data_IF_551004206776
#
_entry.id   IF_551004206776
#
_cell.length_a   1.000
_cell.length_b   1.000
_cell.length_c   1.000
_cell.angle_alpha   90.00
_cell.angle_beta   90.00
_cell.angle_gamma   90.00
#
_symmetry.space_group_name_H-M   'P 1'
#
loop_
_entity.id
_entity.type
_entity.pdbx_description
1 polymer ?
#
# COMPACT_ATOMS: atom_id res chain seq x y z
N UNK A 1 -8.84 35.39 -8.82
CA UNK A 1 -8.74 33.79 -8.25
C UNK A 1 -7.36 33.55 -8.41
N UNK A 2 -6.78 33.12 -7.45
CA UNK A 2 -5.61 32.76 -7.11
C UNK A 2 -5.75 31.49 -7.74
N UNK A 3 -4.79 31.09 -8.84
CA UNK A 3 -4.81 30.02 -9.59
C UNK A 3 -4.38 28.86 -8.56
N UNK A 4 -4.67 27.47 -8.24
CA UNK A 4 -4.53 26.58 -7.42
C UNK A 4 -2.93 25.95 -7.49
N UNK A 5 -2.26 25.99 -6.64
CA UNK A 5 -0.80 25.55 -6.77
C UNK A 5 -0.31 24.69 -7.95
N UNK A 6 0.51 24.41 -8.63
CA UNK A 6 1.03 23.10 -9.27
C UNK A 6 1.74 22.21 -8.85
N UNK A 7 1.56 20.94 -8.47
CA UNK A 7 1.43 19.97 -7.75
C UNK A 7 2.51 18.96 -8.36
N UNK A 8 3.03 18.33 -8.41
CA UNK A 8 4.32 17.26 -8.88
C UNK A 8 4.03 16.30 -7.94
N UNK A 9 3.82 14.64 -8.07
CA UNK A 9 4.05 13.63 -7.43
C UNK A 9 4.65 12.88 -7.91
N UNK A 10 5.91 12.37 -7.26
CA UNK A 10 7.00 11.77 -7.60
C UNK A 10 6.48 10.08 -6.96
N UNK A 11 6.44 9.20 -7.71
CA UNK A 11 5.86 8.01 -7.11
C UNK A 11 6.37 6.66 -7.45
N UNK A 12 6.36 5.27 -6.69
CA UNK A 12 6.42 4.32 -7.47
C UNK A 12 5.34 3.90 -8.22
N UNK A 13 4.99 2.95 -9.37
CA UNK A 13 4.01 2.29 -9.42
C UNK A 13 3.09 1.29 -8.75
N UNK A 14 3.18 1.17 -7.52
CA UNK A 14 3.16 0.28 -6.69
C UNK A 14 1.41 0.19 -6.68
N UNK A 15 1.18 -0.64 -7.01
CA UNK A 15 -0.49 -0.92 -7.30
C UNK A 15 -1.41 0.42 -7.51
N UNK A 16 -0.84 1.23 -8.14
CA UNK A 16 -1.72 2.61 -8.48
C UNK A 16 -1.90 3.53 -7.83
N UNK A 17 -1.48 3.34 -6.20
CA UNK A 17 -2.03 4.20 -5.56
C UNK A 17 -2.06 5.90 -5.96
N UNK A 18 -0.66 5.56 -6.69
CA UNK A 18 -0.23 7.29 -7.41
C UNK A 18 -1.46 8.02 -8.32
N UNK A 19 -2.42 7.21 -8.41
CA UNK A 19 -3.52 7.47 -9.06
C UNK A 19 -4.57 7.78 -8.23
N UNK A 20 -4.57 7.08 -7.08
CA UNK A 20 -5.67 7.91 -6.19
C UNK A 20 -5.31 9.11 -5.51
N UNK A 21 -3.67 9.55 -5.49
CA UNK A 21 -3.36 10.58 -4.89
C UNK A 21 -3.67 11.47 -5.45
N UNK A 22 -3.06 11.47 -7.00
CA UNK A 22 -3.23 12.39 -8.26
C UNK A 22 -4.69 13.08 -8.15
N UNK A 23 -5.46 11.55 -8.12
CA UNK A 23 -7.42 11.70 -8.11
C UNK A 23 -7.51 12.93 -7.11
N UNK A 24 -7.43 12.28 -5.62
CA UNK A 24 -7.59 13.27 -4.57
C UNK A 24 -6.87 14.98 -4.69
N UNK A 25 -5.85 15.15 -4.98
CA UNK A 25 -5.18 16.53 -4.97
C UNK A 25 -5.92 17.18 -6.03
N UNK A 26 -6.78 16.77 -6.89
CA UNK A 26 -7.36 17.27 -8.11
C UNK A 26 -8.55 17.64 -7.76
N UNK A 27 -9.54 16.47 -6.90
CA UNK A 27 -10.96 17.03 -6.21
C UNK A 27 -10.51 18.42 -5.30
N UNK A 28 -8.93 18.49 -4.55
CA UNK A 28 -8.91 19.53 -3.57
C UNK A 28 -8.79 20.83 -4.54
N UNK A 29 -8.79 20.63 -5.92
CA UNK A 29 -8.71 22.10 -6.79
C UNK A 29 -7.10 22.35 -6.94
N UNK A 30 -6.28 21.28 -7.35
CA UNK A 30 -4.50 21.30 -7.42
C UNK A 30 -4.55 20.63 -8.86
N UNK A 31 -3.84 21.43 -9.66
CA UNK A 31 -3.57 20.86 -11.63
C UNK A 31 -2.33 19.78 -10.57
N UNK A 32 -2.30 18.61 -10.84
CA UNK A 32 -1.54 17.98 -10.39
C UNK A 32 -0.71 16.85 -11.30
N UNK A 33 0.35 16.27 -11.35
CA UNK A 33 1.04 15.59 -12.18
C UNK A 33 1.68 14.43 -11.41
N UNK A 34 2.17 13.05 -12.20
CA UNK A 34 2.91 12.40 -11.23
C UNK A 34 3.27 11.67 -12.38
N UNK A 35 5.02 11.69 -11.56
CA UNK A 35 6.25 11.08 -12.48
C UNK A 35 5.90 9.96 -11.63
N UNK A 36 5.67 8.45 -12.37
CA UNK A 36 6.10 7.01 -11.89
C UNK A 36 7.76 6.97 -12.05
N UNK A 37 8.52 6.79 -10.81
CA UNK A 37 9.90 6.75 -11.02
C UNK A 37 10.28 4.94 -11.52
N UNK A 38 9.86 4.41 -10.97
CA UNK A 38 9.95 2.93 -11.33
C UNK A 38 9.07 2.37 -13.16
N UNK A 39 8.74 3.08 -13.57
CA UNK A 39 7.77 2.71 -14.99
C UNK A 39 8.81 2.12 -15.45
N UNK A 40 9.11 0.70 -15.70
CA UNK A 40 9.74 0.45 -17.01
C UNK A 40 8.51 0.30 -18.04
N UNK A 41 9.16 0.56 -19.28
CA UNK A 41 8.53 0.82 -20.53
C UNK A 41 8.43 -0.58 -21.19
N UNK A 42 7.67 -1.73 -21.56
CA UNK A 42 7.26 -2.87 -22.16
C UNK A 42 8.04 -4.11 -21.53
N UNK A 43 7.59 -4.99 -22.00
CA UNK A 43 7.93 -6.05 -21.54
C UNK A 43 9.90 -6.34 -21.64
N UNK A 44 10.43 -6.19 -22.38
CA UNK A 44 11.48 -6.18 -23.04
C UNK A 44 12.64 -4.83 -22.25
N UNK A 45 11.87 -3.84 -21.52
CA UNK A 45 12.54 -3.20 -20.79
C UNK A 45 12.57 -3.86 -19.40
N UNK A 46 11.50 -4.63 -18.81
CA UNK A 46 11.69 -5.02 -17.74
C UNK A 46 12.43 -6.36 -17.62
N UNK A 47 12.37 -7.31 -18.83
CA UNK A 47 13.48 -8.09 -18.69
C UNK A 47 15.10 -7.57 -19.13
N UNK A 48 15.16 -6.68 -19.51
CA UNK A 48 16.14 -5.77 -19.16
C UNK A 48 16.85 -5.65 -17.94
N UNK A 49 15.59 -4.78 -17.01
CA UNK A 49 15.89 -4.48 -15.72
C UNK A 49 16.10 -4.94 -14.90
N UNK A 50 15.34 -6.40 -15.54
CA UNK A 50 16.31 -7.25 -14.33
C UNK A 50 17.42 -8.28 -14.75
N UNK A 51 18.14 -8.28 -15.94
CA UNK A 51 19.26 -8.49 -16.22
C UNK A 51 20.23 -7.66 -15.50
N UNK A 52 20.03 -6.37 -15.56
CA UNK A 52 20.58 -5.39 -15.63
C UNK A 52 20.92 -4.72 -13.96
N UNK A 53 19.93 -5.29 -13.56
CA UNK A 53 20.09 -4.87 -11.78
C UNK A 53 19.82 -5.90 -11.03
N UNK A 54 19.00 -6.67 -11.43
CA UNK A 54 18.84 -7.59 -9.72
C UNK A 54 19.93 -9.14 -10.27
N UNK A 55 19.85 -9.09 -11.36
CA UNK A 55 21.21 -10.24 -11.74
C UNK A 55 23.14 -9.41 -11.70
N UNK A 56 22.58 -8.47 -12.07
CA UNK A 56 24.40 -7.90 -11.56
C UNK A 56 24.15 -7.37 -10.54
N UNK A 57 23.25 -6.92 -9.45
CA UNK A 57 23.70 -7.36 -7.52
C UNK A 57 23.77 -8.46 -7.14
N UNK A 58 23.03 -9.73 -7.61
CA UNK A 58 23.75 -10.69 -7.16
C UNK A 58 24.90 -11.48 -7.49
N UNK A 59 25.25 -11.16 -8.28
CA UNK A 59 27.37 -10.95 -9.23
C UNK A 59 27.85 -9.94 -7.98
N UNK A 60 27.18 -9.13 -6.95
CA UNK A 60 28.45 -8.24 -7.13
C UNK A 60 28.69 -7.09 -6.82
N UNK A 61 27.41 -6.54 -8.67
CA UNK A 61 27.55 -5.41 -9.24
C UNK A 61 26.81 -4.85 -8.02
N UNK A 62 27.08 -3.00 -9.14
CA UNK A 62 26.36 -1.45 -8.51
C UNK A 62 25.05 -1.78 -9.09
N UNK A 63 24.07 -2.57 -9.37
CA UNK A 63 22.97 -2.85 -10.53
C UNK A 63 21.77 -1.38 -10.34
N UNK A 64 21.36 -1.63 -8.82
CA UNK A 64 20.26 -0.44 -7.89
C UNK A 64 20.91 0.94 -7.60
N UNK A 65 22.22 0.99 -7.70
CA UNK A 65 23.13 2.24 -7.37
C UNK A 65 22.96 3.05 -8.97
N UNK A 66 23.13 2.56 -9.88
CA UNK A 66 22.93 2.75 -11.39
C UNK A 66 21.66 3.47 -11.57
N UNK A 67 20.59 2.22 -11.17
CA UNK A 67 19.31 2.40 -11.50
C UNK A 67 18.71 2.97 -10.50
N UNK A 68 19.12 3.76 -8.81
CA UNK A 68 18.44 4.78 -8.32
C UNK A 68 19.16 6.37 -9.41
N UNK A 69 20.38 6.60 -9.38
CA UNK A 69 21.15 7.04 -10.14
C UNK A 69 20.03 7.94 -11.43
N UNK A 70 19.85 6.64 -12.32
CA UNK A 70 19.10 7.42 -13.28
C UNK A 70 17.47 7.49 -13.32
N UNK A 71 16.87 7.00 -12.15
CA UNK A 71 15.71 7.52 -11.61
C UNK A 71 15.47 8.76 -10.77
N UNK A 72 16.64 9.21 -10.28
CA UNK A 72 16.88 10.48 -9.74
C UNK A 72 17.45 11.45 -10.41
N UNK A 73 17.99 11.20 -11.72
CA UNK A 73 18.32 12.44 -12.86
C UNK A 73 16.55 12.68 -13.46
N UNK A 74 15.47 11.32 -13.95
CA UNK A 74 14.72 11.54 -14.38
C UNK A 74 13.64 12.67 -13.57
N UNK A 75 13.56 12.26 -12.40
CA UNK A 75 12.96 12.57 -11.41
C UNK A 75 13.52 14.47 -11.48
N UNK A 76 14.58 14.43 -11.33
CA UNK A 76 15.19 16.32 -11.24
C UNK A 76 14.74 16.89 -12.36
N UNK A 77 14.98 16.16 -13.63
CA UNK A 77 14.30 16.78 -15.08
C UNK A 77 12.76 17.04 -15.00
N UNK A 78 12.37 16.38 -14.36
CA UNK A 78 10.99 16.72 -14.18
C UNK A 78 10.21 17.52 -13.45
N UNK A 79 10.95 17.97 -12.38
CA UNK A 79 11.07 18.83 -11.67
C UNK A 79 11.20 20.53 -11.97
N UNK A 80 12.77 20.52 -13.23
CA UNK A 80 13.35 21.61 -13.55
C UNK A 80 12.13 22.02 -15.16
N UNK A 81 12.10 20.73 -15.72
CA UNK A 81 10.80 20.96 -16.92
C UNK A 81 9.27 22.03 -16.30
N UNK A 82 9.20 21.48 -15.28
CA UNK A 82 7.53 21.26 -15.14
C UNK A 82 7.49 22.67 -13.65
N UNK A 83 8.69 22.52 -13.50
CA UNK A 83 8.67 23.87 -12.62
C UNK A 83 7.46 23.84 -11.37
N UNK A 84 6.92 22.87 -10.39
CA UNK A 84 5.95 23.17 -9.75
C UNK A 84 6.15 23.65 -8.27
N UNK A 85 4.93 24.61 -7.68
CA UNK A 85 5.02 24.80 -6.77
C UNK A 85 5.24 24.04 -5.68
N UNK A 86 4.71 23.08 -5.52
CA UNK A 86 4.65 21.84 -4.54
C UNK A 86 4.78 20.53 -4.85
N UNK A 87 5.45 19.53 -4.34
CA UNK A 87 6.29 18.39 -4.49
C UNK A 87 5.32 17.32 -3.42
N UNK A 88 5.31 15.94 -3.80
CA UNK A 88 5.33 15.17 -3.13
C UNK A 88 5.45 14.49 -3.32
N UNK A 89 6.64 13.71 -2.52
CA UNK A 89 7.83 12.32 -2.62
C UNK A 89 6.95 11.35 -2.22
N UNK A 90 6.43 9.88 -2.84
CA UNK A 90 5.88 9.06 -1.94
C UNK A 90 6.75 8.08 -2.38
N UNK A 91 7.48 7.47 -1.34
CA UNK A 91 8.79 6.80 -0.62
C UNK A 91 10.19 7.50 -0.80
N UNK A 92 10.53 7.71 -1.80
CA UNK A 92 11.46 8.72 -2.25
C UNK A 92 12.62 7.85 -1.72
N UNK A 93 12.81 7.11 -1.36
CA UNK A 93 14.25 5.99 -1.10
C UNK A 93 15.53 5.47 -1.72
N UNK A 94 14.82 5.62 -3.43
CA UNK A 94 15.79 6.24 -4.48
C UNK A 94 16.41 7.07 -4.86
N UNK A 95 15.69 8.37 -4.51
CA UNK A 95 16.27 9.53 -4.75
C UNK A 95 17.56 10.05 -4.35
N UNK A 96 18.64 10.45 -5.27
CA UNK A 96 19.34 11.12 -4.79
C UNK A 96 19.40 12.60 -4.31
N UNK A 97 20.75 13.25 -4.01
CA UNK A 97 20.91 14.46 -3.85
C UNK A 97 20.47 15.64 -5.33
N UNK A 98 20.92 15.11 -6.33
CA UNK A 98 20.42 15.95 -7.89
C UNK A 98 18.97 16.13 -8.01
N UNK A 99 18.45 14.75 -7.77
CA UNK A 99 16.83 15.21 -6.94
C UNK A 99 16.31 16.60 -6.54
N UNK A 100 17.05 16.41 -4.99
CA UNK A 100 16.83 17.71 -4.01
C UNK A 100 17.18 18.45 -4.53
N UNK A 101 18.41 18.86 -5.21
CA UNK A 101 19.19 20.35 -5.58
C UNK A 101 18.00 20.74 -6.18
N UNK A 102 17.38 20.02 -7.51
CA UNK A 102 16.38 20.35 -8.22
C UNK A 102 15.22 20.70 -7.75
N UNK A 103 14.75 20.16 -7.12
CA UNK A 103 13.65 20.89 -6.17
C UNK A 103 14.01 21.98 -5.02
N UNK A 104 15.18 22.48 -4.86
CA UNK A 104 15.84 23.73 -4.52
C UNK A 104 15.80 24.58 -5.58
N UNK A 105 16.41 24.30 -6.25
CA UNK A 105 16.49 24.99 -7.72
C UNK A 105 15.54 25.65 -7.77
N UNK A 106 14.69 25.32 -7.76
CA UNK A 106 12.86 26.05 -8.62
C UNK A 106 12.33 26.34 -7.85
N UNK A 107 12.64 25.98 -6.35
CA UNK A 107 11.88 26.81 -4.82
C UNK A 107 10.74 25.91 -4.77
N UNK A 108 10.65 24.86 -5.39
CA UNK A 108 9.64 23.87 -4.64
C UNK A 108 9.26 23.27 -3.47
N UNK A 109 8.57 23.33 -2.54
CA UNK A 109 8.02 22.79 -1.21
C UNK A 109 7.89 21.53 -1.33
N UNK A 110 8.65 20.97 -0.68
CA UNK A 110 8.68 18.95 -0.46
C UNK A 110 7.88 18.67 0.53
N UNK A 111 6.95 17.43 0.15
CA UNK A 111 6.58 16.52 1.40
C UNK A 111 6.82 15.51 1.08
N UNK A 112 7.09 15.14 1.96
CA UNK A 112 7.54 13.35 2.15
C UNK A 112 6.49 12.65 2.36
N UNK A 113 5.79 11.56 1.95
CA UNK A 113 4.67 10.17 1.70
C UNK A 113 5.58 9.11 2.48
N UNK A 114 5.91 8.51 3.87
CA UNK A 114 6.46 7.17 4.06
C UNK A 114 4.98 6.34 4.26
N UNK A 115 4.90 5.31 3.38
CA UNK A 115 4.08 4.15 3.52
C UNK A 115 4.36 2.57 3.66
N UNK A 116 5.83 2.86 4.54
CA UNK A 116 6.95 1.60 4.46
C UNK A 116 7.52 2.08 5.78
N UNK A 117 7.94 1.05 6.68
CA UNK A 117 8.83 1.52 8.22
C UNK A 117 9.93 1.80 7.31
N UNK A 118 10.65 3.25 7.80
CA UNK A 118 11.85 3.36 7.73
C UNK A 118 13.04 1.65 7.39
N UNK A 119 12.86 1.54 8.62
CA UNK A 119 14.09 0.01 8.61
C UNK A 119 13.92 -0.58 7.76
N UNK A 120 12.89 -0.68 6.90
CA UNK A 120 12.18 -1.57 5.36
C UNK A 120 12.84 -0.83 4.43
N UNK A 121 13.00 0.05 4.30
CA UNK A 121 13.78 1.13 3.49
C UNK A 121 15.05 1.41 3.34
N UNK A 122 15.43 1.22 2.02
CA UNK A 122 16.82 1.54 1.33
C UNK A 122 17.13 3.15 1.73
N UNK A 123 16.57 3.82 3.27
CA UNK A 123 17.12 5.07 3.57
C UNK A 123 17.26 5.04 5.09
N UNK A 124 17.80 6.19 5.79
CA UNK A 124 17.73 6.44 6.95
C UNK A 124 16.58 7.96 7.17
N UNK A 125 16.21 7.72 8.82
CA UNK A 125 15.28 8.59 9.09
C UNK A 125 16.38 10.40 8.89
N UNK A 126 17.72 10.22 9.32
CA UNK A 126 18.34 11.56 8.76
C UNK A 126 18.04 12.08 7.15
N UNK A 127 17.92 10.88 6.04
CA UNK A 127 17.96 11.41 4.70
C UNK A 127 16.27 11.57 4.48
N UNK A 128 15.81 10.79 5.36
CA UNK A 128 13.78 11.08 4.94
C UNK A 128 13.54 12.68 5.42
N UNK A 129 13.95 13.06 6.52
CA UNK A 129 13.98 14.34 7.10
C UNK A 129 14.42 15.83 5.94
N UNK A 130 15.42 15.26 6.19
CA UNK A 130 16.53 15.88 5.92
C UNK A 130 15.91 17.31 4.49
N UNK A 131 15.10 17.44 3.45
CA UNK A 131 14.61 18.03 2.54
C UNK A 131 13.05 18.77 2.80
N UNK A 132 12.27 18.40 3.89
CA UNK A 132 11.05 19.23 4.59
C UNK A 132 10.63 18.11 5.40
N UNK A 133 8.91 18.50 5.40
CA UNK A 133 7.96 17.88 6.20
C UNK A 133 8.22 16.37 5.77
N UNK A 134 7.63 15.96 6.78
CA UNK A 134 7.31 14.13 6.46
C UNK A 134 6.17 13.75 7.21
N UNK A 135 5.00 12.79 6.14
CA UNK A 135 4.08 11.92 6.90
C UNK A 135 4.44 10.82 6.72
N UNK A 136 4.36 10.12 7.87
CA UNK A 136 4.22 8.57 8.01
C UNK A 136 2.85 8.17 8.25
N UNK A 137 3.14 6.45 7.48
CA UNK A 137 2.12 5.54 8.06
C UNK A 137 2.00 4.98 9.50
N UNK A 138 3.28 4.88 9.91
CA UNK A 138 3.85 4.31 10.93
C UNK A 138 4.28 5.36 12.32
N UNK A 139 3.28 5.06 13.41
CA UNK A 139 3.27 5.52 14.62
C UNK A 139 4.71 5.43 15.21
N UNK A 140 5.27 4.62 15.25
CA UNK A 140 6.90 4.44 15.76
C UNK A 140 7.50 5.16 15.13
N UNK A 141 7.54 4.89 13.67
CA UNK A 141 8.34 6.20 12.97
C UNK A 141 7.65 8.07 12.47
N UNK A 142 6.96 8.18 13.03
CA UNK A 142 6.71 9.54 13.17
C UNK A 142 7.23 9.93 14.79
N UNK A 143 7.06 9.11 15.91
CA UNK A 143 7.69 9.16 16.88
C UNK A 143 9.24 9.75 17.01
N UNK A 144 9.87 8.39 16.19
CA UNK A 144 11.32 8.21 16.44
C UNK A 144 11.66 9.66 14.98
N UNK A 145 10.79 10.27 14.37
CA UNK A 145 11.33 11.28 13.46
C UNK A 145 10.95 12.63 14.38
N UNK A 146 10.23 12.89 15.01
CA UNK A 146 10.20 13.86 15.96
C UNK A 146 10.47 13.78 16.83
N UNK A 147 11.43 13.33 17.84
CA UNK A 147 12.29 12.98 18.76
C UNK A 147 13.69 13.43 18.13
N UNK A 148 13.97 13.57 16.74
CA UNK A 148 15.41 14.09 15.94
C UNK A 148 15.39 15.79 15.53
N UNK A 149 13.97 15.93 15.92
CA UNK A 149 13.70 17.11 15.81
C UNK A 149 12.75 17.40 14.34
N UNK A 150 12.16 16.39 13.36
CA UNK A 150 11.68 16.91 12.20
C UNK A 150 10.37 17.06 12.59
N UNK A 151 10.16 18.08 11.64
CA UNK A 151 8.60 18.30 11.49
C UNK A 151 7.99 16.91 10.69
N UNK A 152 6.99 16.31 11.46
CA UNK A 152 6.12 14.81 10.77
C UNK A 152 5.52 14.80 11.66
N UNK A 153 4.15 14.00 11.15
CA UNK A 153 2.88 14.09 10.70
C UNK A 153 2.67 12.36 10.72
N UNK A 154 1.74 11.79 11.54
CA UNK A 154 1.04 10.85 11.40
C UNK A 154 0.20 10.40 10.53
N UNK A 155 0.30 10.04 9.34
CA UNK A 155 -0.82 10.06 8.17
C UNK A 155 -1.07 8.40 7.90
N UNK A 156 -2.24 8.38 8.17
CA UNK A 156 -2.58 6.78 7.65
C UNK A 156 -2.43 6.27 6.55
N UNK A 157 -2.73 5.15 5.88
CA UNK A 157 -3.20 4.83 5.02
C UNK A 157 -4.73 4.81 4.47
N UNK A 158 -5.04 4.64 3.47
CA UNK A 158 -6.45 4.96 3.04
C UNK A 158 -7.27 3.99 2.22
N UNK A 159 -8.53 4.01 2.06
CA UNK A 159 -9.18 3.93 0.81
C UNK A 159 -9.39 4.18 -0.39
N UNK A 160 -8.43 4.02 -1.88
CA UNK A 160 -9.11 4.48 -3.02
C UNK A 160 -11.25 4.54 -3.45
N UNK A 161 -11.52 4.77 -2.52
CA UNK A 161 -13.44 5.33 -2.74
C UNK A 161 -13.38 5.93 -3.93
N UNK A 162 -13.21 6.00 -5.21
CA UNK A 162 -12.94 6.11 -6.55
C UNK A 162 -12.76 5.23 -7.43
N UNK A 163 -11.54 4.26 -7.34
CA UNK A 163 -11.39 2.82 -8.17
C UNK A 163 -12.80 2.16 -8.41
N UNK A 164 -13.12 2.30 -9.88
CA UNK A 164 -14.32 1.32 -10.27
C UNK A 164 -13.93 0.02 -9.46
N UNK A 165 -14.85 -0.96 -9.44
CA UNK A 165 -14.92 -2.81 -9.25
C UNK A 165 -16.20 -2.87 -9.77
N UNK A 166 -15.84 -4.11 -9.87
CA UNK A 166 -17.32 -5.35 -9.71
C UNK A 166 -17.36 -6.36 -8.68
N UNK A 167 -18.45 -6.61 -7.78
CA UNK A 167 -18.04 -7.43 -6.58
C UNK A 167 -18.06 -9.08 -7.88
N UNK A 168 -17.73 -9.59 -6.90
CA UNK A 168 -17.10 -10.91 -7.55
C UNK A 168 -17.90 -12.21 -6.33
N UNK A 169 -18.98 -12.19 -6.23
CA UNK A 169 -19.41 -13.48 -5.55
C UNK A 169 -18.99 -14.51 -5.66
N UNK A 170 -18.47 -15.28 -4.23
CA UNK A 170 -17.74 -15.90 -3.71
C UNK A 170 -18.66 -16.82 -2.46
N UNK A 171 -18.41 -17.85 -1.94
CA UNK A 171 -18.70 -18.85 -1.12
C UNK A 171 -16.92 -19.25 -0.23
N UNK A 172 -15.77 -18.58 -0.32
CA UNK A 172 -14.48 -18.16 -0.13
C UNK A 172 -14.11 -17.51 0.81
N UNK A 173 -13.31 -17.90 1.58
CA UNK A 173 -12.75 -16.99 2.55
C UNK A 173 -11.25 -16.87 1.91
N UNK A 174 -10.91 -15.05 1.90
CA UNK A 174 -9.92 -14.75 0.74
C UNK A 174 -8.92 -13.81 1.37
N UNK A 175 -7.83 -14.36 1.04
CA UNK A 175 -7.21 -13.02 1.13
C UNK A 175 -6.01 -12.89 -0.24
N UNK A 176 -5.25 -11.63 -0.19
CA UNK A 176 -4.63 -10.65 -0.96
C UNK A 176 -3.23 -10.42 -0.36
N UNK A 177 -2.07 -11.35 -0.58
CA UNK A 177 -0.96 -10.65 -0.78
C UNK A 177 0.21 -11.58 -0.58
N UNK A 178 1.28 -11.25 -0.34
CA UNK A 178 2.39 -11.64 0.00
C UNK A 178 2.67 -12.85 0.39
N UNK A 179 3.16 -14.08 0.86
CA UNK A 179 3.09 -14.95 1.85
C UNK A 179 4.50 -14.65 2.79
N UNK A 180 4.23 -14.47 3.77
CA UNK A 180 5.70 -14.48 4.55
C UNK A 180 4.62 -14.34 6.26
N UNK A 181 6.00 -14.38 7.56
CA UNK A 181 5.23 -15.17 8.44
C UNK A 181 4.37 -15.82 8.42
N UNK A 182 3.34 -15.86 9.50
CA UNK A 182 2.41 -16.89 9.60
C UNK A 182 1.20 -17.44 8.53
N UNK A 183 1.35 -16.09 7.36
CA UNK A 183 0.30 -16.17 6.63
C UNK A 183 -0.18 -17.50 5.77
N UNK A 184 0.59 -18.42 5.70
CA UNK A 184 0.60 -19.82 4.83
C UNK A 184 -0.03 -20.55 5.97
N UNK A 185 0.98 -20.61 7.17
CA UNK A 185 0.15 -21.97 8.20
C UNK A 185 -1.26 -21.56 8.45
N UNK A 186 -1.66 -20.19 8.49
CA UNK A 186 -2.79 -19.76 8.76
C UNK A 186 -3.93 -20.23 7.52
N UNK A 187 -3.76 -20.07 6.65
CA UNK A 187 -4.73 -20.18 5.53
C UNK A 187 -4.75 -21.97 5.25
N UNK A 188 -3.17 -22.92 5.38
CA UNK A 188 -3.34 -24.40 5.37
C UNK A 188 -4.08 -24.54 6.41
N UNK A 189 -3.90 -24.34 7.78
CA UNK A 189 -5.45 -24.16 9.12
C UNK A 189 -6.64 -24.32 8.51
N UNK A 190 -6.63 -23.35 7.80
CA UNK A 190 -8.47 -23.12 7.17
C UNK A 190 -8.84 -23.75 6.60
N UNK A 191 -8.23 -24.28 5.54
CA UNK A 191 -8.55 -25.16 4.60
C UNK A 191 -8.33 -26.61 5.29
N UNK A 192 -7.44 -27.26 6.05
CA UNK A 192 -7.70 -28.86 6.40
C UNK A 192 -9.13 -28.53 7.31
N UNK A 193 -9.25 -27.34 8.21
CA UNK A 193 -10.45 -27.19 8.97
C UNK A 193 -12.16 -27.22 8.12
N UNK A 194 -11.62 -27.35 7.11
CA UNK A 194 -12.78 -27.18 5.97
C UNK A 194 -13.19 -25.97 5.89
N UNK A 195 -13.10 -24.80 5.73
CA UNK A 195 -13.18 -23.61 5.10
C UNK A 195 -12.70 -23.55 4.15
N UNK A 196 -13.69 -22.94 3.37
CA UNK A 196 -13.24 -22.86 1.37
C UNK A 196 -12.15 -21.46 1.68
N UNK A 197 -11.41 -21.86 1.38
CA UNK A 197 -10.33 -20.35 1.38
C UNK A 197 -9.21 -20.59 0.06
N UNK A 198 -9.08 -19.03 -0.20
CA UNK A 198 -8.03 -18.85 -1.32
C UNK A 198 -7.42 -17.70 -1.12
N UNK A 199 -5.88 -17.85 -1.63
CA UNK A 199 -5.02 -17.25 -1.64
C UNK A 199 -4.87 -16.49 -3.01
N UNK A 200 -4.22 -15.07 -2.90
CA UNK A 200 -4.04 -14.16 -4.22
C UNK A 200 -2.54 -13.69 -3.96
N UNK A 201 -1.62 -14.03 -4.74
CA UNK A 201 -0.59 -13.55 -4.84
C UNK A 201 0.62 -14.62 -5.27
N UNK A 202 1.99 -13.61 -5.99
CA UNK A 202 2.35 -14.69 -6.56
C UNK A 202 3.80 -15.59 -5.46
N UNK A 203 3.56 -15.23 -4.17
CA UNK A 203 4.33 -16.00 -3.59
C UNK A 203 3.46 -17.49 -3.02
N UNK A 204 2.08 -17.77 -3.92
CA UNK A 204 1.16 -18.29 -2.99
C UNK A 204 0.58 -19.29 -4.87
N UNK A 205 1.24 -18.61 -5.88
CA UNK A 205 1.01 -19.40 -6.92
C UNK A 205 1.87 -20.10 -7.19
N UNK A 206 1.36 -20.93 -8.23
CA UNK A 206 2.41 -22.75 -9.13
C UNK A 206 2.27 -22.05 -9.96
N UNK A 207 1.92 -20.71 -10.74
CA UNK A 207 2.17 -20.14 -12.45
C UNK A 207 3.88 -20.55 -12.01
N UNK A 208 4.50 -20.85 -13.61
CA UNK A 208 5.94 -21.25 -13.95
C UNK A 208 6.38 -19.49 -13.74
N UNK A 209 5.65 -18.72 -14.31
CA UNK A 209 6.05 -17.16 -14.34
C UNK A 209 6.69 -16.61 -12.99
N UNK A 210 5.89 -17.02 -12.06
CA UNK A 210 5.72 -16.68 -10.56
C UNK A 210 6.58 -17.08 -9.95
N UNK A 211 6.95 -18.69 -10.10
CA UNK A 211 7.85 -19.53 -9.42
C UNK A 211 9.31 -18.88 -9.87
N UNK A 212 9.73 -18.72 -11.14
CA UNK A 212 10.41 -17.60 -11.70
C UNK A 212 10.91 -16.80 -11.04
N UNK A 213 9.62 -15.55 -11.00
CA UNK A 213 10.02 -14.18 -10.01
C UNK A 213 10.18 -14.48 -8.25
N UNK A 214 10.07 -15.23 -7.95
CA UNK A 214 9.47 -15.28 -6.12
C UNK A 214 10.94 -16.23 -5.89
N UNK A 215 11.66 -16.83 -6.94
CA UNK A 215 12.49 -17.81 -6.45
C UNK A 215 12.51 -18.73 -5.48
N UNK A 216 10.62 -18.45 -4.98
CA UNK A 216 10.71 -20.24 -3.56
C UNK A 216 10.01 -21.41 -4.27
N UNK A 217 10.44 -22.46 -4.44
CA UNK A 217 10.22 -23.54 -4.62
C UNK A 217 9.00 -23.99 -4.10
N UNK A 218 9.31 -23.94 -2.57
CA UNK A 218 7.67 -24.19 -2.24
C UNK A 218 6.89 -23.53 -1.55
N UNK A 219 5.28 -23.73 -1.90
CA UNK A 219 4.40 -23.04 -1.43
C UNK A 219 3.67 -23.02 -0.41
N UNK A 220 2.91 -22.88 0.24
CA UNK A 220 2.02 -23.48 1.15
C UNK A 220 0.58 -24.03 -0.09
N UNK A 221 0.12 -25.28 1.04
CA UNK A 221 -0.76 -26.15 0.24
C UNK A 221 -2.16 -25.89 0.37
N UNK A 222 -2.13 -24.70 -0.26
CA UNK A 222 -3.74 -24.03 -0.38
C UNK A 222 -3.96 -23.45 -1.72
N UNK A 223 -5.65 -23.37 -1.75
CA UNK A 223 -5.71 -23.03 -3.38
C UNK A 223 -5.45 -21.74 -3.29
N UNK A 224 -4.95 -21.40 -4.82
CA UNK A 224 -4.25 -20.23 -4.91
C UNK A 224 -3.77 -19.73 -6.14
N UNK A 225 -4.28 -18.43 -6.69
CA UNK A 225 -4.24 -17.72 -7.96
C UNK A 225 -3.35 -16.77 -7.81
N UNK A 226 -2.51 -15.93 -9.16
CA UNK A 226 -1.67 -15.45 -9.10
C UNK A 226 -2.23 -14.23 -8.29
N UNK A 227 -1.43 -12.95 -8.09
CA UNK A 227 -1.36 -11.36 -8.27
C UNK A 227 -2.18 -10.74 -9.03
N UNK A 228 -3.07 -10.11 -8.94
CA UNK A 228 -4.32 -9.18 -9.26
C UNK A 228 -4.57 -8.03 -9.09
N UNK A 229 -4.65 -7.06 -10.17
CA UNK A 229 -4.67 -5.68 -10.27
C UNK A 229 -5.72 -5.28 -9.48
N UNK A 230 -5.74 -3.97 -8.91
CA UNK A 230 -5.98 -3.31 -7.16
C UNK A 230 -7.93 -3.76 -7.74
N UNK A 231 -8.36 -3.46 -8.51
CA UNK A 231 -9.86 -3.16 -8.92
C UNK A 231 -10.39 -4.56 -8.89
N UNK A 232 -9.53 -5.43 -9.36
CA UNK A 232 -9.97 -6.96 -9.15
C UNK A 232 -10.20 -7.84 -7.74
N UNK A 233 -8.99 -7.32 -7.01
CA UNK A 233 -8.75 -7.34 -5.61
C UNK A 233 -10.18 -6.77 -4.99
N UNK A 234 -10.35 -5.76 -5.00
CA UNK A 234 -11.60 -5.31 -4.60
C UNK A 234 -12.91 -5.57 -5.09
N UNK A 235 -13.10 -6.13 -6.20
CA UNK A 235 -14.10 -7.00 -6.41
C UNK A 235 -14.23 -8.20 -5.79
N UNK A 236 -13.13 -9.11 -5.35
CA UNK A 236 -12.66 -10.40 -4.72
C UNK A 236 -13.30 -9.92 -3.51
N UNK A 237 -12.72 -8.95 -2.82
CA UNK A 237 -12.63 -8.70 -1.31
C UNK A 237 -14.75 -8.49 -1.14
N UNK A 238 -15.23 -7.48 -1.89
CA UNK A 238 -16.45 -7.54 -2.02
C UNK A 238 -17.56 -8.64 -1.92
N UNK A 239 -16.90 -9.91 -2.46
CA UNK A 239 -18.06 -10.64 -2.72
C UNK A 239 -17.29 -11.99 -2.11
N UNK A 240 -16.62 -11.87 -1.50
CA UNK A 240 -15.94 -13.12 -0.59
C UNK A 240 -17.13 -13.56 0.67
N UNK A 241 -16.75 -14.26 1.09
CA UNK A 241 -17.81 -14.97 2.44
C UNK A 241 -16.94 -13.89 3.48
N UNK A 242 -15.12 -13.62 3.67
CA UNK A 242 -14.66 -12.57 4.47
C UNK A 242 -13.53 -12.61 3.44
N UNK A 243 -12.79 -11.35 4.10
CA UNK A 243 -11.25 -11.29 3.33
C UNK A 243 -10.26 -11.27 5.03
N UNK A 244 -9.48 -12.06 4.62
CA UNK A 244 -8.62 -12.46 6.03
C UNK A 244 -7.14 -10.62 5.75
N UNK A 245 -7.04 -9.70 6.86
CA UNK A 245 -6.00 -8.90 6.79
C UNK A 245 -4.87 -9.63 7.87
N UNK A 246 -3.90 -9.89 7.50
CA UNK A 246 -3.14 -10.85 8.25
C UNK A 246 -1.48 -10.07 8.38
N UNK A 247 -1.24 -9.42 9.72
CA UNK A 247 0.05 -8.48 9.75
C UNK A 247 1.47 -9.58 9.98
N UNK A 248 2.25 -8.87 10.20
CA UNK A 248 3.24 -9.70 10.63
C UNK A 248 4.10 -8.36 11.63
N UNK A 249 5.09 -8.08 11.61
CA UNK A 249 6.48 -7.05 12.27
C UNK A 249 5.84 -5.68 12.04
N UNK A 250 4.73 -5.00 11.15
CA UNK A 250 4.38 -4.29 10.57
C UNK A 250 3.77 -3.11 12.17
N UNK A 251 4.62 -1.78 11.73
CA UNK A 251 3.73 -0.73 12.84
C UNK A 251 2.29 -0.46 12.47
N UNK A 252 2.30 0.15 11.22
CA UNK A 252 1.25 0.73 10.49
C UNK A 252 0.34 -0.32 10.38
N UNK A 253 -0.67 0.29 9.81
CA UNK A 253 -1.66 -0.56 9.00
C UNK A 253 -1.80 -0.03 7.79
N UNK A 254 -1.72 -1.67 6.80
CA UNK A 254 -1.73 -1.17 5.93
C UNK A 254 -2.67 -1.05 4.66
N UNK A 255 -3.11 -0.57 3.44
CA UNK A 255 -3.77 -0.46 2.80
C UNK A 255 -5.64 -1.29 3.31
N UNK A 256 -4.93 -2.28 3.09
CA UNK A 256 -6.14 -3.57 3.58
C UNK A 256 -6.98 -3.49 4.62
N UNK A 257 -6.54 -2.80 5.61
CA UNK A 257 -6.96 -2.58 6.79
C UNK A 257 -8.57 -1.42 6.36
N UNK A 258 -8.09 -0.74 5.50
CA UNK A 258 -9.23 0.13 4.88
C UNK A 258 -9.72 -0.17 3.64
N UNK A 259 -9.51 -1.01 2.77
CA UNK A 259 -9.72 -1.38 1.43
C UNK A 259 -10.89 -2.47 1.54
N UNK A 260 -10.58 -3.47 2.46
CA UNK A 260 -11.82 -4.72 3.00
C UNK A 260 -12.97 -4.17 3.29
N UNK A 261 -13.05 -3.16 4.43
CA UNK A 261 -14.20 -2.66 5.01
C UNK A 261 -14.83 -1.18 3.77
N UNK A 262 -13.68 -0.85 2.95
CA UNK A 262 -14.24 0.43 2.15
C UNK A 262 -14.79 -0.03 1.04
N UNK A 263 -14.67 -1.55 0.35
CA UNK A 263 -15.57 -1.72 -0.59
C UNK A 263 -16.77 -3.05 0.10
N UNK A 264 -16.86 -2.67 1.33
CA UNK A 264 -17.80 -3.72 2.07
C UNK A 264 -17.49 -4.82 1.96
N UNK A 265 -16.20 -5.34 2.23
CA UNK A 265 -15.74 -6.96 2.88
C UNK A 265 -16.35 -7.19 4.02
N UNK A 266 -16.05 -8.52 4.68
CA UNK A 266 -16.05 -8.61 5.88
C UNK A 266 -14.30 -8.82 6.16
N UNK A 267 -13.34 -7.92 6.97
CA UNK A 267 -12.44 -7.60 7.36
C UNK A 267 -12.63 -8.89 8.55
N UNK A 268 -11.59 -9.73 9.05
CA UNK A 268 -10.88 -10.71 9.86
C UNK A 268 -9.33 -10.10 10.07
N UNK A 269 -9.52 -9.65 11.08
CA UNK A 269 -7.77 -9.06 11.09
C UNK A 269 -7.26 -9.46 12.63
N UNK A 270 -5.60 -9.52 12.86
CA UNK A 270 -5.19 -10.33 13.69
C UNK A 270 -4.35 -9.37 14.82
N UNK A 271 -5.13 -7.79 14.82
CA UNK A 271 -4.48 -7.06 15.63
C UNK A 271 -5.60 -6.06 16.02
N UNK A 272 -5.17 -6.27 18.01
CA UNK A 272 -6.18 -5.26 18.65
C UNK A 272 -6.33 -4.02 18.69
N UNK A 273 -5.10 -3.09 18.33
CA UNK A 273 -4.95 -1.73 17.90
C UNK A 273 -5.64 -1.35 16.63
N UNK A 274 -6.32 -2.14 15.83
CA UNK A 274 -7.91 -1.88 14.96
C UNK A 274 -8.76 -1.03 16.05
N UNK A 275 -8.61 -0.79 17.26
CA UNK A 275 -9.84 -0.19 17.89
C UNK A 275 -9.96 1.08 17.15
N UNK A 276 -8.43 1.88 17.27
CA UNK A 276 -8.17 3.31 16.89
C UNK A 276 -8.34 3.49 15.86
N UNK A 277 -9.17 2.67 15.04
CA UNK A 277 -9.59 3.15 13.99
C UNK A 277 -11.11 2.25 13.23
N UNK A 278 -11.31 1.57 13.82
CA UNK A 278 -12.82 0.75 13.44
C UNK A 278 -13.11 0.01 15.49
N UNK A 279 -14.59 -0.12 15.50
CA UNK A 279 -15.25 -0.63 16.70
C UNK A 279 -15.19 -2.40 16.05
N UNK A 280 -14.14 -3.00 17.17
CA UNK A 280 -13.67 -4.48 17.03
C UNK A 280 -15.20 -5.42 17.35
N UNK A 281 -15.76 -6.00 16.35
CA UNK A 281 -16.91 -6.80 16.67
C UNK A 281 -18.24 -6.34 15.93
N UNK A 282 -17.94 -4.77 15.64
CA UNK A 282 -19.24 -3.74 14.47
C UNK A 282 -18.86 -3.54 13.55
N UNK A 283 -17.45 -3.59 13.20
CA UNK A 283 -17.23 -2.85 12.29
C UNK A 283 -16.14 -3.55 11.07
N UNK A 284 -15.34 -4.57 12.20
CA UNK A 284 -14.31 -4.83 11.64
C UNK A 284 -14.48 -6.33 12.73
N UNK A 285 -13.75 -8.13 12.24
CA UNK A 285 -13.64 -8.76 13.61
C UNK A 285 -12.09 -9.11 13.76
N UNK A 286 -11.97 -9.21 15.04
CA UNK A 286 -10.64 -9.66 15.18
C UNK A 286 -10.74 -11.20 15.46
N UNK A 287 -9.30 -11.58 15.27
CA UNK A 287 -9.26 -12.92 16.10
C UNK A 287 -7.78 -13.24 16.55
N UNK A 288 -7.59 -14.02 17.49
CA UNK A 288 -6.59 -14.20 18.74
C UNK A 288 -5.96 -15.53 18.47
N UNK A 289 -6.69 -16.65 17.62
CA UNK A 289 -5.87 -17.83 17.17
C UNK A 289 -6.86 -18.75 15.84
N UNK A 290 -6.00 -19.66 15.50
CA UNK A 290 -6.74 -19.95 14.55
C UNK A 290 -8.08 -20.77 14.83
N UNK A 291 -8.06 -21.13 15.87
CA UNK A 291 -9.46 -21.73 16.32
C UNK A 291 -10.61 -20.89 16.14
N UNK A 292 -10.29 -19.91 16.98
CA UNK A 292 -11.49 -18.46 16.82
C UNK A 292 -11.40 -17.81 14.95
N UNK A 293 -10.40 -18.13 14.24
CA UNK A 293 -10.39 -17.65 13.04
C UNK A 293 -11.30 -18.45 12.08
N UNK A 294 -11.29 -19.70 12.54
CA UNK A 294 -12.01 -21.00 12.22
C UNK A 294 -13.63 -20.77 12.44
N UNK A 295 -14.16 -20.41 13.52
CA UNK A 295 -15.02 -20.13 13.81
C UNK A 295 -15.71 -18.60 13.45
N UNK A 296 -15.19 -17.99 12.93
CA UNK A 296 -15.52 -16.22 12.60
C UNK A 296 -15.95 -17.01 11.41
N UNK A 297 -14.63 -17.47 10.67
CA UNK A 297 -15.16 -17.78 8.85
C UNK A 297 -16.24 -18.78 8.89
N UNK A 298 -16.67 -19.90 10.10
CA UNK A 298 -18.03 -20.64 9.49
C UNK A 298 -19.28 -19.55 10.08
N UNK A 299 -19.60 -19.53 10.77
CA UNK A 299 -20.15 -17.96 11.31
C UNK A 299 -20.49 -17.23 10.04
N UNK A 300 -19.34 -16.51 9.59
CA UNK A 300 -19.75 -15.56 8.22
C UNK A 300 -20.47 -16.08 7.44
N UNK A 301 -20.03 -17.04 7.24
CA UNK A 301 -20.67 -18.28 6.02
C UNK A 301 -22.25 -18.72 6.56
N UNK A 302 -22.54 -18.90 7.57
CA UNK A 302 -24.41 -19.17 7.93
C UNK A 302 -24.54 -17.88 8.35
N UNK A 303 -24.50 -17.25 8.99
CA UNK A 303 -24.95 -16.14 9.86
C UNK A 303 -25.13 -14.34 8.73
N UNK A 304 -25.68 -14.95 7.35
CA UNK A 304 -25.49 -13.80 6.70
C UNK A 304 -26.04 -12.26 7.31
N UNK A 305 -26.71 -12.31 7.74
CA UNK A 305 -27.58 -11.01 8.09
C UNK A 305 -26.33 -10.44 9.33
N UNK A 306 -25.85 -10.95 10.32
CA UNK A 306 -24.85 -10.47 11.15
C UNK A 306 -23.44 -9.87 10.21
N UNK A 307 -23.26 -10.99 9.48
CA UNK A 307 -22.04 -10.50 8.61
C UNK A 307 -22.49 -9.34 7.77
N UNK A 308 -23.45 -8.87 7.09
CA UNK A 308 -23.60 -8.10 6.73
C UNK A 308 -23.47 -6.62 7.68
N UNK A 309 -24.36 -6.66 8.49
CA UNK A 309 -24.33 -5.64 9.46
C UNK A 309 -23.23 -4.90 9.63
N UNK A 310 -21.87 -5.99 10.14
CA UNK A 310 -20.42 -5.73 10.29
C UNK A 310 -20.09 -4.86 9.04
N UNK A 311 -20.31 -5.61 7.60
CA UNK A 311 -19.84 -5.07 6.32
C UNK A 311 -20.45 -3.59 6.01
N UNK A 312 -21.73 -3.26 6.60
CA UNK A 312 -22.16 -1.75 6.20
C UNK A 312 -21.74 -1.26 7.08
N UNK A 313 -21.64 -1.36 8.97
CA UNK A 313 -20.81 -0.86 9.88
C UNK A 313 -19.17 -0.08 8.83
N UNK A 314 -18.75 -1.21 9.20
CA UNK A 314 -16.97 -0.95 8.48
C UNK A 314 -17.09 -0.22 7.01
N UNK A 315 -17.48 -0.08 6.21
CA UNK A 315 -18.11 0.67 4.95
C UNK A 315 -18.62 1.84 5.27
N UNK A 316 -19.14 2.30 6.31
CA UNK A 316 -19.77 3.77 6.77
C UNK A 316 -18.36 3.98 7.02
N UNK A 317 -17.95 3.90 8.15
CA UNK A 317 -16.90 4.03 9.02
C UNK A 317 -15.77 4.52 7.94
N UNK A 318 -15.51 3.87 7.16
CA UNK A 318 -14.58 3.75 6.16
C UNK A 318 -14.58 4.63 5.05
N UNK A 319 -15.68 5.15 5.00
CA UNK A 319 -16.27 6.47 3.93
C UNK A 319 -16.21 7.76 3.95
N UNK A 320 -16.41 7.68 5.55
CA UNK A 320 -16.25 9.02 6.50
C UNK A 320 -15.02 9.15 7.08
N UNK A 321 -14.06 8.27 7.05
CA UNK A 321 -12.66 8.78 7.76
C UNK A 321 -11.56 8.19 7.52
N UNK A 322 -11.78 7.58 6.07
CA UNK A 322 -10.53 6.16 6.12
C UNK A 322 -10.26 6.11 4.73
N UNK A 323 -10.41 7.45 3.64
CA UNK A 323 -10.13 7.51 2.70
C UNK A 323 -8.97 8.24 1.87
N UNK A 324 -8.42 7.96 0.60
CA UNK A 324 -7.50 8.75 0.16
C UNK A 324 -7.53 9.77 -0.17
N UNK A 325 -8.63 10.90 -0.11
CA UNK A 325 -9.53 12.18 -0.19
C UNK A 325 -8.64 12.74 1.70
N UNK A 326 -9.29 12.15 2.64
CA UNK A 326 -8.97 12.72 4.13
C UNK A 326 -7.67 12.41 4.00
N UNK A 327 -6.66 11.43 3.32
CA UNK A 327 -5.02 11.45 3.66
C UNK A 327 -4.26 12.73 2.86
N UNK A 328 -4.87 12.89 1.33
CA UNK A 328 -5.08 14.54 0.79
C UNK A 328 -5.05 15.69 1.17
N UNK A 329 -6.10 15.56 2.35
CA UNK A 329 -6.02 16.52 2.64
C UNK A 329 -5.11 16.68 4.22
N UNK A 330 -5.16 15.95 4.62
CA UNK A 330 -4.08 15.72 5.57
C UNK A 330 -2.50 16.36 4.83
N UNK A 331 -2.12 15.34 3.72
CA UNK A 331 -1.37 15.77 3.44
C UNK A 331 -1.19 17.33 2.88
N UNK A 332 -2.24 18.01 2.27
CA UNK A 332 -2.04 18.99 1.91
C UNK A 332 -1.97 20.35 2.83
N UNK A 333 -2.24 20.07 4.33
CA UNK A 333 -2.01 21.25 5.72
C UNK A 333 -0.36 21.73 5.45
N UNK A 334 0.61 20.40 5.55
CA UNK A 334 2.01 20.34 5.71
C UNK A 334 2.90 21.52 4.62
N UNK A 335 2.26 22.11 3.70
CA UNK A 335 2.03 22.87 2.51
C UNK A 335 1.37 24.59 3.33
N UNK A 336 1.13 24.19 4.23
CA UNK A 336 -0.01 25.36 4.58
C UNK A 336 1.16 26.61 5.75
#
# INVERSE_FOLDING_TARGET
>A
MLSSPRLLIISPSFHGYWQAYEGAFRRLGHPTRTLRYDELGGVLARLGHKARVELVDRLGGDGQARWARQVSARAARAVRSSRPERVLVIRGDVLQEDFWEAVADVGARPVTLVYDEIERMSTSYEAVMAHGPVASYSAHDTAALAARGAHVVHVRDGYDSHLPYRPRPSDEVVFIGANYGQRGALLAHLDRSGVAVRAYGRSFSHHPVDLARTWLARRPPVPSHRDVPRQVAYGIQAGAVASLNIHDRQDGFTMRTYEIPGVGGLELIDRDDVADLYEPGREVLVFHSPEELVDLCRRAATDTAWARGVREAGRRRTLAEHTIDHRAAELEALWA
#
